data_IF_720441107888
#
_entry.id   IF_720441107888
#
_cell.length_a   1.000
_cell.length_b   1.000
_cell.length_c   1.000
_cell.angle_alpha   90.00
_cell.angle_beta   90.00
_cell.angle_gamma   90.00
#
_symmetry.space_group_name_H-M   'P 1'
#
loop_
_entity.id
_entity.type
_entity.pdbx_description
1 polymer ?
#
# COMPACT_ATOMS: atom_id res chain seq x y z
N UNK A 1 15.44 -0.39 -3.64
CA UNK A 1 15.25 0.59 -2.90
C UNK A 1 15.37 1.74 -3.98
N UNK A 2 16.56 2.17 -4.72
CA UNK A 2 16.43 3.13 -5.43
C UNK A 2 15.42 3.31 -6.54
N UNK A 3 15.43 2.02 -7.59
CA UNK A 3 14.04 1.90 -8.21
C UNK A 3 12.61 2.11 -7.87
N UNK A 4 12.49 1.81 -6.41
CA UNK A 4 10.64 2.37 -5.82
C UNK A 4 11.30 3.92 -5.92
N UNK A 5 12.54 4.47 -5.69
CA UNK A 5 12.10 5.58 -4.91
C UNK A 5 12.30 6.54 -6.58
N UNK A 6 12.64 6.00 -7.72
CA UNK A 6 12.49 6.92 -9.18
C UNK A 6 11.18 6.71 -9.58
N UNK A 7 10.28 5.15 -9.36
CA UNK A 7 9.41 5.49 -9.79
C UNK A 7 8.14 5.69 -9.42
N UNK A 8 8.10 5.34 -8.03
CA UNK A 8 6.77 5.56 -7.17
C UNK A 8 6.86 6.37 -5.99
N UNK A 9 7.94 7.10 -5.77
CA UNK A 9 7.91 7.93 -4.42
C UNK A 9 6.95 9.06 -5.28
N UNK A 10 7.20 9.78 -6.20
CA UNK A 10 6.54 11.47 -6.91
C UNK A 10 5.28 10.77 -6.56
N UNK A 11 4.77 9.46 -7.41
CA UNK A 11 3.37 9.14 -7.70
C UNK A 11 2.68 8.94 -6.07
N UNK A 12 3.11 8.26 -5.39
CA UNK A 12 2.42 8.06 -3.76
C UNK A 12 2.13 9.31 -3.05
N UNK A 13 3.27 10.56 -2.74
CA UNK A 13 3.37 11.57 -2.45
C UNK A 13 2.18 12.45 -3.24
N UNK A 14 1.94 12.78 -4.90
CA UNK A 14 1.03 13.46 -5.26
C UNK A 14 -0.10 12.77 -5.38
N UNK A 15 -0.27 11.51 -5.00
CA UNK A 15 -1.44 10.94 -4.79
C UNK A 15 -2.32 10.83 -3.68
N UNK A 16 -1.41 10.84 -2.41
CA UNK A 16 -1.75 10.32 -1.31
C UNK A 16 -1.95 11.89 -0.26
N UNK A 17 -0.67 12.67 -1.46
CA UNK A 17 -0.49 14.08 -0.44
C UNK A 17 0.55 13.79 0.33
N UNK A 18 0.57 15.59 0.83
CA UNK A 18 1.82 15.71 1.84
C UNK A 18 1.19 14.88 3.26
N UNK A 19 1.94 13.90 3.87
CA UNK A 19 1.54 13.78 4.86
C UNK A 19 1.96 14.47 6.25
N UNK A 20 3.27 14.91 6.15
CA UNK A 20 4.04 16.18 7.07
C UNK A 20 4.81 17.36 6.31
N UNK A 21 4.40 18.25 7.16
CA UNK A 21 4.91 19.50 5.95
C UNK A 21 5.82 19.89 6.84
N UNK A 22 7.01 19.34 7.67
CA UNK A 22 8.25 20.18 8.66
C UNK A 22 8.45 18.34 8.83
N UNK A 23 8.15 17.96 9.90
CA UNK A 23 8.97 16.84 10.92
C UNK A 23 8.46 15.77 10.71
N UNK A 24 8.71 14.17 9.61
CA UNK A 24 8.03 13.70 9.56
C UNK A 24 8.99 12.58 8.73
N UNK A 25 7.87 11.73 8.20
CA UNK A 25 8.02 11.06 6.75
C UNK A 25 6.74 11.07 6.18
N UNK A 26 6.85 11.26 4.88
CA UNK A 26 6.06 10.84 3.76
C UNK A 26 5.43 10.06 3.29
N UNK A 27 4.29 9.53 3.00
CA UNK A 27 3.81 7.81 2.35
C UNK A 27 4.57 7.38 1.84
N UNK A 28 5.67 8.47 0.54
CA UNK A 28 6.67 7.29 -0.04
C UNK A 28 7.58 6.57 0.89
N UNK A 29 7.98 7.13 1.84
CA UNK A 29 9.32 6.67 2.43
C UNK A 29 8.80 5.88 3.45
N UNK A 30 7.17 6.02 3.71
CA UNK A 30 6.43 4.63 4.81
C UNK A 30 6.20 3.68 4.50
N UNK A 31 5.87 3.86 3.14
CA UNK A 31 5.53 2.56 2.27
C UNK A 31 6.68 1.77 1.77
N UNK A 32 7.83 2.59 1.54
CA UNK A 32 9.28 2.29 1.13
C UNK A 32 9.92 1.15 2.01
N UNK A 33 9.42 1.51 3.39
CA UNK A 33 9.97 1.00 5.06
C UNK A 33 8.83 -0.43 4.90
N UNK A 34 7.72 0.12 4.47
CA UNK A 34 6.91 -1.36 4.84
C UNK A 34 7.14 -2.38 3.52
N UNK A 35 7.17 -1.84 2.55
CA UNK A 35 8.10 -3.03 1.00
C UNK A 35 9.65 -3.72 1.81
N UNK A 36 10.40 -2.96 2.69
CA UNK A 36 11.46 -3.85 3.24
C UNK A 36 10.99 -5.27 3.81
N UNK A 37 9.89 -5.06 4.51
CA UNK A 37 9.38 -6.29 5.14
C UNK A 37 9.12 -7.54 4.28
N UNK A 38 8.56 -7.28 3.01
CA UNK A 38 8.03 -8.17 2.22
C UNK A 38 9.03 -8.70 1.24
N UNK A 39 10.19 -7.81 0.93
CA UNK A 39 11.67 -7.88 0.42
C UNK A 39 12.38 -8.90 1.31
N UNK A 40 12.45 -9.19 2.50
CA UNK A 40 12.90 -10.26 3.66
C UNK A 40 12.04 -11.04 3.30
N UNK A 41 11.00 -11.17 2.53
CA UNK A 41 10.29 -12.80 2.84
C UNK A 41 9.32 -12.60 4.34
N UNK A 42 9.84 -11.50 4.85
CA UNK A 42 8.67 -11.18 6.32
C UNK A 42 7.12 -10.67 6.34
N UNK A 43 6.33 -10.68 7.39
CA UNK A 43 5.04 -9.77 7.61
C UNK A 43 4.79 -9.80 8.54
N UNK A 44 5.64 -9.65 9.70
CA UNK A 44 5.99 -8.68 11.22
C UNK A 44 6.41 -7.45 10.65
N UNK A 45 5.12 -6.36 10.98
CA UNK A 45 5.50 -5.29 11.25
C UNK A 45 6.99 -4.87 11.78
N UNK A 46 6.73 -5.27 12.98
CA UNK A 46 8.13 -4.78 14.06
C UNK A 46 9.33 -5.42 13.81
N UNK A 47 9.59 -6.14 12.58
CA UNK A 47 10.54 -6.45 12.25
C UNK A 47 11.37 -5.58 11.38
N UNK A 48 10.58 -4.65 10.93
CA UNK A 48 11.16 -3.43 10.73
C UNK A 48 12.15 -2.87 11.46
N UNK A 49 11.50 -2.12 13.13
CA UNK A 49 12.48 -1.78 13.89
C UNK A 49 13.41 -2.73 14.40
N UNK A 50 13.29 -3.89 14.72
CA UNK A 50 13.81 -4.90 15.65
C UNK A 50 15.15 -5.77 14.75
N UNK A 51 14.68 -5.54 12.98
CA UNK A 51 15.53 -6.22 12.66
C UNK A 51 15.98 -5.24 10.93
N UNK A 52 15.18 -4.90 10.73
CA UNK A 52 15.84 -4.18 9.59
C UNK A 52 15.98 -2.70 9.47
N UNK A 53 15.59 -2.00 10.80
CA UNK A 53 15.83 -0.73 10.67
C UNK A 53 17.41 -0.41 10.50
N UNK A 54 18.48 -0.77 11.48
CA UNK A 54 19.22 -1.01 11.67
C UNK A 54 20.55 -0.85 10.48
N UNK A 55 20.40 -2.34 9.80
CA UNK A 55 20.69 -2.26 8.42
C UNK A 55 20.47 -1.20 7.34
N UNK A 56 19.41 -1.10 7.51
CA UNK A 56 18.73 -0.03 6.38
C UNK A 56 19.18 0.95 6.47
N UNK A 57 19.47 1.90 7.56
CA UNK A 57 19.73 3.17 7.83
C UNK A 57 21.79 3.23 7.61
N UNK A 58 22.17 2.42 7.26
CA UNK A 58 23.32 2.05 6.59
C UNK A 58 23.46 2.72 4.93
N UNK A 59 22.34 2.93 4.62
CA UNK A 59 22.19 3.55 3.35
C UNK A 59 22.16 4.98 3.28
N UNK A 60 22.39 5.35 2.22
CA UNK A 60 23.26 7.33 2.57
C UNK A 60 21.46 8.00 2.22
N UNK A 61 20.31 7.24 1.79
CA UNK A 61 19.68 7.70 1.36
C UNK A 61 18.23 7.08 1.90
N UNK A 62 18.34 6.04 2.70
CA UNK A 62 17.34 5.68 2.87
C UNK A 62 16.66 5.74 4.25
N UNK A 63 15.47 7.26 4.15
CA UNK A 63 14.62 7.21 5.78
C UNK A 63 14.18 5.99 5.85
N UNK A 64 14.69 5.29 6.91
CA UNK A 64 13.51 4.25 7.65
C UNK A 64 12.58 4.46 8.92
N UNK A 65 11.57 4.35 8.42
CA UNK A 65 10.61 4.75 10.05
C UNK A 65 9.93 3.71 10.78
N UNK A 66 10.01 3.51 11.69
CA UNK A 66 9.70 2.40 13.20
C UNK A 66 8.19 1.57 12.45
N UNK A 67 8.21 0.83 13.37
CA UNK A 67 6.93 -0.05 12.68
C UNK A 67 5.83 1.12 13.55
N UNK A 68 5.69 1.42 14.72
CA UNK A 68 4.68 2.67 15.06
C UNK A 68 4.15 3.69 13.69
N UNK A 69 4.90 3.93 13.12
CA UNK A 69 5.68 4.88 12.12
C UNK A 69 3.86 4.45 11.06
N UNK A 70 4.71 3.44 10.22
CA UNK A 70 3.86 2.35 9.21
C UNK A 70 2.32 2.21 9.88
N UNK A 71 2.46 1.73 11.23
CA UNK A 71 0.78 1.31 12.08
C UNK A 71 0.29 2.81 11.75
N UNK A 72 0.46 3.77 12.20
CA UNK A 72 -0.19 4.79 12.39
C UNK A 72 -0.89 5.79 10.82
N UNK A 73 0.85 5.10 9.33
CA UNK A 73 -0.18 5.66 8.59
C UNK A 73 -1.44 4.61 7.84
N UNK A 74 -1.30 3.77 7.89
CA UNK A 74 -2.65 2.14 8.01
C UNK A 74 -2.86 2.49 8.40
N UNK A 75 -3.50 3.28 9.29
CA UNK A 75 -4.56 3.78 10.46
C UNK A 75 -4.86 5.09 9.24
N UNK A 76 -4.76 5.70 9.11
CA UNK A 76 -4.66 7.08 8.40
C UNK A 76 -5.23 7.11 7.01
N UNK A 77 -4.81 5.92 6.30
CA UNK A 77 -5.28 5.47 4.98
C UNK A 77 -6.32 4.42 5.15
N UNK A 78 -6.48 3.68 6.16
CA UNK A 78 -7.83 2.83 6.66
C UNK A 78 -9.14 3.66 5.82
N UNK A 79 -10.11 2.91 5.26
CA UNK A 79 -11.66 3.64 5.01
C UNK A 79 -12.55 2.17 5.68
N UNK A 80 -13.38 3.16 6.08
CA UNK A 80 -14.52 2.43 6.68
C UNK A 80 -15.38 0.98 5.76
N UNK A 81 -15.65 -0.22 6.31
CA UNK A 81 -16.47 -0.86 5.13
C UNK A 81 -17.73 -0.10 5.08
N UNK A 82 -18.59 -0.42 3.78
CA UNK A 82 -20.06 -0.37 3.27
C UNK A 82 -20.60 -1.54 3.82
N UNK A 83 -21.43 -1.95 4.53
CA UNK A 83 -22.35 -2.94 5.16
C UNK A 83 -23.05 -3.08 4.00
N UNK A 84 -23.69 -4.12 3.57
CA UNK A 84 -24.84 -4.25 2.61
C UNK A 84 -25.35 -5.93 3.03
N UNK A 85 -26.93 -5.77 3.45
CA UNK A 85 -27.60 -6.81 3.78
C UNK A 85 -28.71 -7.15 3.30
N UNK A 86 -28.29 -8.70 2.60
CA UNK A 86 -28.93 -9.05 1.41
C UNK A 86 -30.74 -9.25 1.80
N UNK A 87 -31.34 -9.53 0.72
CA UNK A 87 -32.95 -9.82 1.35
C UNK A 87 -33.04 -11.24 1.98
N UNK A 88 -31.66 -12.21 2.07
CA UNK A 88 -31.48 -13.10 2.61
C UNK A 88 -31.40 -13.19 3.97
N UNK A 89 -31.27 -12.00 4.61
CA UNK A 89 -30.55 -11.71 6.45
C UNK A 89 -29.25 -11.76 5.93
N UNK A 90 -28.50 -12.22 5.10
CA UNK A 90 -26.82 -12.09 5.14
C UNK A 90 -25.92 -10.67 4.75
N UNK A 91 -24.97 -10.11 5.80
CA UNK A 91 -24.48 -8.78 5.32
C UNK A 91 -23.13 -9.22 4.95
N UNK A 92 -22.75 -8.12 4.28
CA UNK A 92 -21.55 -8.58 3.14
C UNK A 92 -20.86 -6.74 3.58
N UNK A 93 -19.31 -6.98 3.66
CA UNK A 93 -18.86 -5.75 3.81
C UNK A 93 -18.18 -5.76 2.73
N UNK A 94 -18.30 -4.56 2.12
CA UNK A 94 -17.12 -3.79 1.32
C UNK A 94 -16.13 -2.83 1.10
N UNK A 95 -15.14 -2.67 0.51
CA UNK A 95 -14.32 -1.75 0.60
C UNK A 95 -14.12 -0.48 -0.27
N UNK A 96 -14.44 0.47 -0.38
CA UNK A 96 -14.08 1.07 -1.80
C UNK A 96 -12.84 1.33 -1.78
N UNK A 97 -11.91 1.92 -0.88
CA UNK A 97 -10.85 2.64 -0.59
C UNK A 97 -10.58 3.74 -1.65
N UNK A 98 -11.33 4.08 -1.93
CA UNK A 98 -11.09 4.64 -3.52
C UNK A 98 -9.51 5.26 -3.94
N UNK A 99 -9.38 6.03 -2.86
CA UNK A 99 -7.77 6.83 -2.99
C UNK A 99 -7.07 5.74 -3.22
N UNK A 100 -6.44 4.55 -2.27
CA UNK A 100 -5.85 3.05 -2.22
C UNK A 100 -5.85 2.85 -4.23
N UNK A 101 -6.98 2.56 -4.13
CA UNK A 101 -7.57 2.52 -5.96
C UNK A 101 -6.93 2.92 -6.79
N UNK A 102 -6.92 4.45 -6.83
CA UNK A 102 -6.16 5.15 -7.59
C UNK A 102 -4.60 5.09 -7.33
N UNK A 103 -4.26 5.05 -5.91
CA UNK A 103 -2.97 4.91 -6.12
C UNK A 103 -2.37 3.61 -6.88
N UNK A 104 -3.19 2.60 -6.36
CA UNK A 104 -2.41 1.25 -6.94
C UNK A 104 -2.94 1.45 -8.15
N UNK A 105 -3.76 2.16 -9.60
CA UNK A 105 -3.61 2.10 -10.68
C UNK A 105 -1.80 3.18 -11.07
N UNK A 106 -2.20 4.33 -10.65
CA UNK A 106 -0.95 5.17 -10.64
C UNK A 106 0.29 4.22 -10.47
N UNK A 107 0.38 3.48 -9.34
CA UNK A 107 1.81 2.93 -9.79
C UNK A 107 1.77 1.90 -10.44
N UNK A 108 1.23 1.25 -11.19
CA UNK A 108 1.00 0.38 -12.30
C UNK A 108 1.38 1.29 -13.52
N UNK A 109 0.80 1.99 -13.47
CA UNK A 109 0.78 3.06 -14.92
C UNK A 109 2.41 3.45 -14.56
N UNK A 110 3.01 3.61 -13.64
CA UNK A 110 4.34 4.63 -13.37
C UNK A 110 5.38 3.16 -13.49
N UNK A 111 4.73 2.13 -13.15
CA UNK A 111 5.77 1.15 -13.52
C UNK A 111 6.08 0.38 -14.80
N UNK A 112 4.88 0.78 -15.38
CA UNK A 112 5.13 0.39 -17.03
C UNK A 112 4.37 -1.22 -16.98
N UNK A 113 3.42 -1.74 -16.42
CA UNK A 113 2.82 -2.82 -16.53
C UNK A 113 1.29 -2.36 -16.69
N UNK A 114 0.96 -1.39 -16.67
CA UNK A 114 -0.49 -0.51 -17.82
C UNK A 114 0.25 0.32 -18.69
N UNK A 115 -0.11 0.29 -19.71
CA UNK A 115 0.12 1.25 -20.87
C UNK A 115 -0.79 2.09 -21.55
N UNK A 116 -0.59 2.64 -22.15
CA UNK A 116 -2.09 3.86 -22.78
C UNK A 116 -2.08 2.93 -23.90
N UNK A 117 -3.88 2.76 -24.64
CA UNK A 117 -3.97 1.89 -25.84
C UNK A 117 -3.77 0.80 -25.89
N UNK A 118 -2.96 0.24 -24.23
CA UNK A 118 -3.38 -1.44 -24.50
C UNK A 118 -4.68 -2.14 -24.25
N UNK A 119 -4.64 -2.95 -24.84
CA UNK A 119 -5.93 -3.73 -24.08
C UNK A 119 -5.30 -5.20 -23.03
N UNK A 120 -6.07 -4.92 -22.22
CA UNK A 120 -5.06 -6.04 -20.96
C UNK A 120 -7.05 -7.03 -20.44
N UNK A 121 -6.92 -8.21 -20.95
CA UNK A 121 -7.47 -9.10 -19.66
C UNK A 121 -7.77 -9.04 -18.54
N UNK A 122 -8.32 -8.38 -17.94
CA UNK A 122 -8.32 -9.00 -16.58
C UNK A 122 -9.25 -9.99 -16.41
N UNK A 123 -8.80 -11.07 -15.56
CA UNK A 123 -9.36 -12.01 -15.67
C UNK A 123 -9.74 -11.97 -13.71
N UNK A 124 -10.63 -12.03 -13.60
CA UNK A 124 -12.19 -11.99 -12.68
C UNK A 124 -11.74 -13.50 -12.21
N UNK A 125 -11.32 -14.36 -11.72
CA UNK A 125 -11.33 -15.49 -11.35
C UNK A 125 -12.89 -15.07 -10.98
N UNK A 126 -13.64 -15.98 -11.76
CA UNK A 126 -15.32 -16.13 -11.26
C UNK A 126 -15.22 -17.67 -10.05
N UNK A 127 -14.24 -17.65 -9.45
CA UNK A 127 -14.40 -18.46 -8.24
C UNK A 127 -15.65 -17.56 -7.62
N UNK A 128 -16.37 -17.89 -7.55
CA UNK A 128 -17.86 -17.74 -6.61
C UNK A 128 -17.53 -18.88 -5.54
N UNK A 129 -16.66 -18.03 -4.24
CA UNK A 129 -16.51 -18.75 -3.12
C UNK A 129 -18.08 -19.51 -2.67
N UNK A 130 -18.40 -19.95 -2.74
CA UNK A 130 -19.95 -20.81 -1.86
C UNK A 130 -19.40 -20.48 -0.62
N UNK A 131 -19.59 -19.50 0.51
CA UNK A 131 -19.68 -19.19 1.75
C UNK A 131 -21.56 -19.64 1.77
N UNK A 132 -21.68 -21.44 1.35
CA UNK A 132 -23.45 -21.71 1.27
C UNK A 132 -22.45 -22.90 2.19
N UNK A 133 -22.51 -22.70 3.32
CA UNK A 133 -23.54 -23.94 4.74
C UNK A 133 -23.89 -23.03 5.91
#
# INVERSE_FOLDING_TARGET
>A
MEQFDSTLSSVIDSTLGLRCGSFGYQYSEIIRSLMSIYFCSDSCIEDVTTHLMNHLSLHPTLRTCSSDTILRAIKELTQENISYTSDMGRTYDFNTADTLNTLLLNCIFASGQLKEGEMYDVDFDHQFIDREV
#
